data_IF_209190739243
#
_entry.id   IF_209190739243
#
_cell.length_a   1.000
_cell.length_b   1.000
_cell.length_c   1.000
_cell.angle_alpha   90.00
_cell.angle_beta   90.00
_cell.angle_gamma   90.00
#
_symmetry.space_group_name_H-M   'P 1'
#
loop_
_entity.id
_entity.type
_entity.pdbx_description
1 polymer ?
#
# COMPACT_ATOMS: atom_id res chain seq x y z
N UNK A 1 16.61 -5.99 49.73
CA UNK A 1 15.36 -5.21 49.47
C UNK A 1 15.37 -4.64 48.13
N UNK A 2 15.41 -5.19 46.96
CA UNK A 2 14.01 -5.35 45.98
C UNK A 2 15.03 -3.57 45.26
N UNK A 3 15.26 -4.25 44.00
CA UNK A 3 14.45 -4.89 42.59
C UNK A 3 15.22 -5.53 41.50
N UNK A 4 15.55 -6.87 41.50
CA UNK A 4 15.45 -6.97 40.18
C UNK A 4 14.67 -6.35 38.89
N UNK A 5 15.33 -5.19 38.07
CA UNK A 5 14.84 -5.24 36.74
C UNK A 5 15.26 -6.08 36.13
N UNK A 6 14.54 -7.31 35.42
CA UNK A 6 14.49 -8.00 34.25
C UNK A 6 15.47 -7.37 33.16
N UNK A 7 16.32 -7.90 32.98
CA UNK A 7 16.85 -7.91 31.53
C UNK A 7 15.83 -8.68 30.42
N UNK A 8 15.20 -7.64 29.86
CA UNK A 8 15.20 -7.70 28.03
C UNK A 8 15.92 -8.39 27.56
N UNK A 9 16.76 -9.76 27.48
CA UNK A 9 17.84 -10.06 26.88
C UNK A 9 16.86 -10.69 25.28
N UNK A 10 16.93 -9.70 24.51
CA UNK A 10 16.46 -9.54 22.91
C UNK A 10 17.38 -10.78 22.95
N UNK A 11 16.86 -11.96 22.91
CA UNK A 11 17.30 -13.57 22.13
C UNK A 11 17.81 -12.53 20.89
N UNK A 12 19.31 -13.37 20.58
CA UNK A 12 19.47 -13.15 19.16
C UNK A 12 18.87 -13.37 18.03
N UNK A 13 18.14 -12.75 17.31
CA UNK A 13 17.13 -13.07 16.25
C UNK A 13 18.13 -14.00 15.02
N UNK A 14 18.85 -14.83 15.24
CA UNK A 14 19.29 -15.64 14.50
C UNK A 14 18.76 -15.68 13.51
N UNK A 15 19.53 -14.83 12.29
CA UNK A 15 18.68 -14.60 10.48
C UNK A 15 18.55 -15.96 10.10
N UNK A 16 17.32 -16.50 10.35
CA UNK A 16 16.58 -17.58 9.77
C UNK A 16 17.25 -17.30 8.28
N UNK A 17 18.37 -17.83 7.52
CA UNK A 17 18.39 -18.31 6.51
C UNK A 17 17.09 -18.73 5.61
N UNK A 18 16.09 -18.04 4.78
CA UNK A 18 15.10 -18.48 4.00
C UNK A 18 15.71 -19.70 2.93
N UNK A 19 14.61 -20.49 3.18
CA UNK A 19 15.32 -21.75 1.59
C UNK A 19 15.05 -20.86 0.43
N UNK A 20 15.64 -20.86 -0.13
CA UNK A 20 16.07 -20.94 -1.56
C UNK A 20 14.69 -20.87 -2.30
N UNK A 21 13.73 -22.05 -1.90
CA UNK A 21 11.99 -21.76 -2.07
C UNK A 21 11.57 -20.74 -1.80
N UNK A 22 11.12 -21.02 -0.36
CA UNK A 22 11.00 -19.81 0.58
C UNK A 22 11.31 -18.07 -0.48
N UNK A 23 11.87 -17.59 -1.13
CA UNK A 23 12.71 -16.42 -1.25
C UNK A 23 11.87 -16.81 -2.30
N UNK A 24 11.53 -17.68 -3.66
CA UNK A 24 11.33 -17.65 -4.94
C UNK A 24 9.54 -17.44 -4.55
N UNK A 25 9.30 -17.78 -3.77
CA UNK A 25 7.40 -17.67 -2.86
C UNK A 25 7.50 -16.37 -2.63
N UNK A 26 8.38 -15.89 -2.06
CA UNK A 26 8.09 -14.55 -1.45
C UNK A 26 8.22 -13.32 -2.53
N UNK A 27 9.41 -13.41 -3.21
CA UNK A 27 9.64 -12.70 -4.94
C UNK A 27 8.45 -12.47 -5.57
N UNK A 28 7.76 -13.51 -5.56
CA UNK A 28 6.50 -13.70 -6.49
C UNK A 28 5.53 -12.85 -5.91
N UNK A 29 5.34 -13.48 -4.72
CA UNK A 29 3.74 -12.87 -4.16
C UNK A 29 3.77 -11.66 -3.86
N UNK A 30 5.32 -10.75 -4.13
CA UNK A 30 5.55 -9.26 -4.02
C UNK A 30 5.13 -8.86 -5.30
N UNK A 31 5.95 -9.21 -6.16
CA UNK A 31 5.30 -8.84 -7.64
C UNK A 31 3.79 -8.67 -7.74
N UNK A 32 3.46 -9.89 -7.93
CA UNK A 32 2.11 -10.35 -8.11
C UNK A 32 1.49 -9.57 -7.26
N UNK A 33 1.25 -9.45 -6.15
CA UNK A 33 0.29 -8.32 -5.35
C UNK A 33 0.16 -7.22 -5.18
N UNK A 34 1.53 -6.57 -5.68
CA UNK A 34 1.48 -5.22 -6.03
C UNK A 34 0.49 -5.05 -7.73
N UNK A 35 0.96 -5.61 -8.46
CA UNK A 35 0.58 -5.87 -9.68
C UNK A 35 -1.48 -5.78 -9.65
N UNK A 36 -1.45 -6.61 -8.82
CA UNK A 36 -3.44 -6.22 -8.53
C UNK A 36 -3.48 -5.26 -7.96
N UNK A 37 -2.75 -4.92 -6.99
CA UNK A 37 -3.30 -3.68 -6.16
C UNK A 37 -3.22 -2.57 -6.98
N UNK A 38 -2.30 -2.43 -7.92
CA UNK A 38 -2.24 -1.40 -8.76
C UNK A 38 -3.08 -1.25 -10.30
N UNK A 39 -3.29 -2.52 -10.72
CA UNK A 39 -4.94 -2.81 -11.71
C UNK A 39 -6.09 -2.04 -10.99
N UNK A 40 -6.02 -2.73 -9.60
CA UNK A 40 -7.49 -2.14 -8.69
C UNK A 40 -7.67 -1.00 -9.01
N UNK A 41 -6.60 -0.61 -8.10
CA UNK A 41 -5.92 1.54 -8.04
C UNK A 41 -6.55 1.86 -9.46
N UNK A 42 -6.21 1.84 -10.10
CA UNK A 42 -6.28 2.41 -11.62
C UNK A 42 -7.43 2.38 -12.23
N UNK A 43 -7.98 1.07 -11.92
CA UNK A 43 -9.44 1.29 -12.16
C UNK A 43 -10.27 1.64 -11.65
N UNK A 44 -10.12 2.22 -9.83
CA UNK A 44 -10.93 3.00 -8.75
C UNK A 44 -10.96 4.59 -9.45
N UNK A 45 -9.66 4.45 -9.50
CA UNK A 45 -9.06 5.99 -9.80
C UNK A 45 -9.25 6.57 -11.06
N UNK A 46 -9.10 5.88 -12.43
CA UNK A 46 -10.03 6.31 -13.61
C UNK A 46 -11.32 6.60 -13.87
N UNK A 47 -12.12 5.80 -13.04
CA UNK A 47 -13.27 5.81 -13.28
C UNK A 47 -14.34 7.12 -12.06
N UNK A 48 -13.30 7.54 -11.48
CA UNK A 48 -13.60 8.67 -10.80
C UNK A 48 -13.22 10.20 -11.39
N UNK A 49 -11.81 10.18 -11.75
CA UNK A 49 -11.45 11.41 -12.93
C UNK A 49 -12.23 11.53 -13.98
N UNK A 50 -12.31 10.62 -14.47
CA UNK A 50 -13.45 10.19 -15.75
C UNK A 50 -15.09 11.11 -15.11
N UNK A 51 -15.63 10.82 -14.09
CA UNK A 51 -16.88 11.06 -13.77
C UNK A 51 -16.47 12.83 -13.02
N UNK A 52 -15.46 13.02 -12.73
CA UNK A 52 -15.17 14.67 -12.53
C UNK A 52 -14.89 15.35 -13.37
N UNK A 53 -14.10 14.96 -14.71
CA UNK A 53 -14.00 15.54 -15.04
C UNK A 53 -15.38 15.84 -16.36
N UNK A 54 -16.33 14.78 -16.92
CA UNK A 54 -17.60 15.22 -17.28
C UNK A 54 -18.48 16.24 -16.45
N UNK A 55 -18.54 16.28 -14.65
CA UNK A 55 -18.90 17.02 -14.33
C UNK A 55 -18.52 18.36 -14.19
N UNK A 56 -17.40 18.20 -14.76
CA UNK A 56 -16.44 19.47 -14.84
C UNK A 56 -16.87 20.44 -16.41
N UNK A 57 -16.96 19.53 -17.12
CA UNK A 57 -17.22 19.77 -18.40
C UNK A 57 -18.28 20.37 -18.82
N UNK A 58 -19.21 19.93 -17.91
CA UNK A 58 -21.21 20.49 -18.03
C UNK A 58 -21.10 21.35 -17.42
N UNK A 59 -20.51 21.39 -16.24
CA UNK A 59 -20.50 23.09 -14.99
C UNK A 59 -19.32 23.27 -14.56
N UNK A 60 -18.39 24.16 -15.57
CA UNK A 60 -17.43 24.91 -15.25
C UNK A 60 -17.07 25.66 -13.65
N UNK A 61 -18.39 26.09 -13.71
CA UNK A 61 -18.36 26.97 -12.13
C UNK A 61 -18.17 26.15 -11.38
N UNK A 62 -18.97 24.67 -11.56
CA UNK A 62 -18.73 23.90 -10.29
C UNK A 62 -17.13 22.62 -9.87
N UNK A 63 -16.28 23.59 -10.92
CA UNK A 63 -14.67 23.06 -10.71
C UNK A 63 -14.21 23.00 -9.04
N UNK A 64 -14.36 23.87 -8.43
CA UNK A 64 -12.98 23.94 -7.34
C UNK A 64 -14.00 22.95 -6.50
N UNK A 65 -15.51 22.72 -6.59
CA UNK A 65 -16.23 22.02 -5.86
C UNK A 65 -16.13 20.39 -5.94
N UNK A 66 -15.52 20.19 -7.02
CA UNK A 66 -15.65 18.82 -7.46
C UNK A 66 -14.28 18.34 -7.32
N UNK A 67 -13.18 18.87 -7.52
CA UNK A 67 -11.90 19.18 -7.65
C UNK A 67 -11.52 17.95 -6.07
N UNK A 68 -12.07 19.09 -4.81
CA UNK A 68 -11.13 18.65 -3.77
C UNK A 68 -11.50 17.52 -3.12
N UNK A 69 -13.07 16.82 -3.16
CA UNK A 69 -13.35 16.08 -2.90
C UNK A 69 -13.41 14.47 -4.20
N UNK A 70 -12.57 14.57 -4.54
CA UNK A 70 -11.92 13.78 -6.11
C UNK A 70 -10.78 13.45 -5.49
N UNK A 71 -9.97 14.20 -5.53
CA UNK A 71 -8.53 14.68 -4.68
C UNK A 71 -8.44 13.06 -3.50
N UNK A 72 -9.57 13.58 -2.53
CA UNK A 72 -9.79 13.10 -0.96
C UNK A 72 -10.26 11.35 -1.34
N UNK A 73 -11.05 11.50 -2.37
CA UNK A 73 -11.26 9.97 -2.74
C UNK A 73 -10.33 9.28 -3.51
N UNK A 74 -9.51 10.11 -4.54
CA UNK A 74 -8.30 9.21 -4.87
C UNK A 74 -7.24 8.79 -4.31
N UNK A 75 -6.97 9.89 -2.82
CA UNK A 75 -5.85 9.46 -1.93
C UNK A 75 -6.61 7.91 -1.28
N UNK A 76 -7.88 8.17 -0.88
CA UNK A 76 -8.30 6.97 -0.20
C UNK A 76 -7.96 5.84 -1.03
N UNK A 77 -8.08 5.47 -2.34
CA UNK A 77 -8.21 4.41 -3.38
C UNK A 77 -6.48 4.36 -2.87
N UNK A 78 -5.16 5.54 -3.43
CA UNK A 78 -4.17 5.13 -3.54
C UNK A 78 -3.69 4.82 -2.15
N UNK A 79 -4.28 4.61 -0.65
CA UNK A 79 -3.84 4.27 0.14
C UNK A 79 -3.68 2.65 0.45
N UNK A 80 -5.09 2.06 -0.32
CA UNK A 80 -4.69 1.03 -0.44
C UNK A 80 -3.61 0.16 -1.54
N UNK A 81 -3.18 0.76 -2.15
CA UNK A 81 -2.04 0.27 -3.55
C UNK A 81 -0.98 0.75 -2.58
N UNK A 82 -0.62 1.92 -1.62
CA UNK A 82 0.62 2.03 -0.84
C UNK A 82 0.74 0.83 0.05
N UNK A 83 -0.47 0.55 0.89
CA UNK A 83 -0.38 -0.41 1.68
C UNK A 83 -0.61 -1.71 1.10
N UNK A 84 -0.70 -2.01 -0.30
CA UNK A 84 -0.05 -3.25 -0.71
C UNK A 84 1.52 -2.96 -0.80
N UNK A 85 2.09 -2.42 -1.51
CA UNK A 85 3.59 -1.73 -1.32
C UNK A 85 4.16 -1.88 -0.46
N UNK A 86 4.09 -1.32 1.06
CA UNK A 86 4.75 -1.46 2.38
C UNK A 86 4.73 -3.28 2.50
N UNK A 87 3.77 -4.14 2.24
CA UNK A 87 3.56 -4.90 2.59
C UNK A 87 4.19 -6.08 2.02
N UNK A 88 4.37 -5.72 0.39
CA UNK A 88 5.57 -5.80 -0.76
C UNK A 88 6.79 -6.32 0.04
N UNK A 89 6.85 -4.56 0.44
CA UNK A 89 8.49 -4.35 0.78
C UNK A 89 8.78 -4.97 1.93
N UNK A 90 7.93 -4.95 2.94
CA UNK A 90 8.51 -5.56 4.37
C UNK A 90 8.66 -7.17 3.74
N UNK A 91 7.78 -7.35 2.63
CA UNK A 91 8.30 -9.16 2.50
C UNK A 91 9.98 -9.20 1.57
N UNK A 92 9.98 -8.19 0.70
CA UNK A 92 11.38 -8.13 0.30
C UNK A 92 12.25 -7.66 1.01
N UNK A 93 12.78 -7.26 2.18
CA UNK A 93 13.44 -6.62 3.18
C UNK A 93 13.53 -7.98 3.98
N UNK A 94 13.03 -9.09 3.99
CA UNK A 94 13.16 -10.09 4.70
C UNK A 94 13.80 -11.29 3.58
N UNK A 95 13.88 -11.21 2.68
CA UNK A 95 14.86 -11.77 2.10
C UNK A 95 16.24 -12.00 2.45
#
# INVERSE_FOLDING_TARGET
>A
MAAAAVAMAAEPEAAKVLTPDVKKVIAFAAGFGIAIAAFGGALGQSRAIVSALDGIARNPAASGRIVTPMIIGLAMIESLVIYALLVALLMIFKL
#
